data_IF_322689325538
#
_entry.id   IF_322689325538
#
_cell.length_a   1.000
_cell.length_b   1.000
_cell.length_c   1.000
_cell.angle_alpha   90.00
_cell.angle_beta   90.00
_cell.angle_gamma   90.00
#
_symmetry.space_group_name_H-M   'P 1'
#
loop_
_entity.id
_entity.type
_entity.pdbx_description
1 polymer ?
#
# COMPACT_ATOMS: atom_id res chain seq x y z
N UNK A 1 -17.06 8.18 -0.41
CA UNK A 1 -16.66 6.98 -1.27
C UNK A 1 -15.55 6.06 -0.63
N UNK A 2 -15.60 4.82 -0.56
CA UNK A 2 -14.39 3.97 -0.25
C UNK A 2 -13.98 2.93 -1.41
N UNK A 3 -12.68 2.79 -1.22
CA UNK A 3 -11.78 1.99 -2.20
C UNK A 3 -10.93 0.77 -1.27
N UNK A 4 -10.41 -0.17 -1.89
CA UNK A 4 -9.58 -0.84 -1.78
C UNK A 4 -8.56 -1.35 -2.49
N UNK A 5 -7.21 -1.84 -2.15
CA UNK A 5 -6.38 -2.57 -3.44
C UNK A 5 -5.82 -3.49 -2.75
N UNK A 6 -5.62 -4.32 -3.31
CA UNK A 6 -4.81 -6.04 -2.97
C UNK A 6 -3.94 -5.90 -3.44
N UNK A 7 -2.56 -6.24 -2.86
CA UNK A 7 -1.29 -7.16 -3.43
C UNK A 7 -1.00 -7.95 -2.80
N UNK A 8 -0.70 -9.04 -4.69
CA UNK A 8 0.22 -9.69 -3.45
C UNK A 8 1.11 -10.85 -4.75
N UNK A 9 2.19 -10.60 -4.46
CA UNK A 9 3.32 -10.94 -5.05
C UNK A 9 3.94 -11.38 -4.72
N UNK A 10 4.83 -12.68 -4.49
CA UNK A 10 5.91 -13.71 -4.48
C UNK A 10 6.63 -12.97 -4.41
N UNK A 11 7.54 -12.48 -5.86
CA UNK A 11 8.55 -11.93 -5.85
C UNK A 11 8.71 -10.50 -6.32
N UNK A 12 8.89 -9.13 -5.77
CA UNK A 12 9.04 -8.06 -6.65
C UNK A 12 10.01 -7.42 -7.40
N UNK A 13 9.60 -6.80 -8.62
CA UNK A 13 10.55 -6.62 -9.59
C UNK A 13 10.84 -5.33 -9.42
N UNK A 14 11.38 -4.97 -10.20
CA UNK A 14 11.69 -3.56 -10.71
C UNK A 14 10.85 -2.46 -10.90
N UNK A 15 9.72 -2.70 -11.30
CA UNK A 15 8.69 -2.09 -12.08
C UNK A 15 7.44 -2.02 -11.09
N UNK A 16 7.39 -2.84 -10.41
CA UNK A 16 6.00 -3.63 -9.36
C UNK A 16 5.69 -2.50 -8.33
N UNK A 17 6.54 -1.80 -8.18
CA UNK A 17 6.56 -0.84 -6.72
C UNK A 17 5.85 0.48 -7.62
N UNK A 18 6.35 1.01 -8.84
CA UNK A 18 5.77 2.24 -9.38
C UNK A 18 4.81 1.68 -10.12
N UNK A 19 3.60 0.40 -10.24
CA UNK A 19 3.04 -0.11 -10.76
C UNK A 19 2.50 0.36 -9.48
N UNK A 20 2.32 -0.40 -8.47
CA UNK A 20 1.79 -0.08 -6.72
C UNK A 20 0.70 0.98 -6.18
N UNK A 21 2.38 2.20 -6.64
CA UNK A 21 2.26 3.20 -6.35
C UNK A 21 0.90 4.12 -7.13
N UNK A 22 1.13 4.07 -8.48
CA UNK A 22 0.00 4.40 -9.30
C UNK A 22 -1.57 3.71 -9.33
N UNK A 23 -1.49 2.43 -9.03
CA UNK A 23 -2.71 1.64 -8.54
C UNK A 23 -3.76 2.31 -7.23
N UNK A 24 -2.24 2.36 -6.30
CA UNK A 24 -2.74 3.38 -4.97
C UNK A 24 -3.43 4.51 -6.00
N UNK A 25 -3.10 5.19 -6.31
CA UNK A 25 -3.63 6.89 -6.61
C UNK A 25 -4.54 6.87 -7.36
N UNK A 26 -4.48 6.04 -8.54
CA UNK A 26 -6.13 5.88 -9.50
C UNK A 26 -6.93 5.25 -8.91
N UNK A 27 -6.75 4.30 -7.66
CA UNK A 27 -8.20 3.88 -7.34
C UNK A 27 -8.30 4.60 -6.09
N UNK A 28 -7.14 5.05 -5.52
CA UNK A 28 -7.96 5.59 -4.35
C UNK A 28 -8.11 7.06 -4.16
N UNK A 29 -7.86 8.12 -4.80
CA UNK A 29 -7.88 9.55 -5.25
C UNK A 29 -9.05 10.11 -4.78
N UNK A 30 -10.09 9.67 -5.15
CA UNK A 30 -11.48 9.80 -4.74
C UNK A 30 -11.55 10.04 -3.16
N UNK A 31 -11.24 9.23 -2.39
CA UNK A 31 -10.63 9.43 -0.77
C UNK A 31 -10.08 10.62 -0.19
N UNK A 32 -10.75 11.75 0.32
CA UNK A 32 -10.16 12.13 0.64
C UNK A 32 -9.98 12.39 2.52
N UNK A 33 -10.82 11.64 3.30
CA UNK A 33 -10.94 11.79 5.03
C UNK A 33 -9.52 10.62 5.38
N UNK A 34 -9.12 9.45 5.15
CA UNK A 34 -8.59 8.53 5.96
C UNK A 34 -7.66 7.60 4.80
N UNK A 35 -6.47 7.30 5.03
CA UNK A 35 -5.89 6.28 3.77
C UNK A 35 -5.59 5.12 5.29
N UNK A 36 -5.45 3.72 4.72
CA UNK A 36 -4.61 2.91 5.23
C UNK A 36 -4.02 2.19 4.66
N UNK A 37 -2.78 1.04 5.50
CA UNK A 37 -2.64 0.23 4.60
C UNK A 37 -2.08 -1.08 5.83
N UNK A 38 -2.65 -2.65 5.41
CA UNK A 38 -2.39 -3.16 5.83
C UNK A 38 -1.30 -4.75 4.99
N UNK A 39 -0.27 -4.76 5.71
CA UNK A 39 0.60 -5.44 5.15
C UNK A 39 1.16 -6.68 6.28
N UNK A 40 2.02 -7.62 5.61
CA UNK A 40 2.61 -8.70 6.27
C UNK A 40 4.05 -8.61 5.66
N UNK A 41 4.78 -9.08 7.03
CA UNK A 41 6.23 -8.82 7.02
C UNK A 41 6.77 -9.42 8.12
N UNK A 42 7.14 -11.04 7.56
CA UNK A 42 8.14 -11.69 8.70
C UNK A 42 7.10 -12.27 9.66
N UNK A 43 5.76 -12.96 8.85
CA UNK A 43 4.95 -13.26 9.52
C UNK A 43 3.85 -12.59 10.43
N UNK A 44 4.27 -11.17 10.56
CA UNK A 44 3.64 -10.05 11.16
C UNK A 44 2.44 -9.44 10.51
N UNK A 45 1.21 -9.65 11.07
CA UNK A 45 0.60 -8.04 10.35
C UNK A 45 0.55 -7.13 11.00
N UNK A 46 0.88 -5.87 10.05
CA UNK A 46 0.76 -4.69 10.31
C UNK A 46 -0.10 -3.83 9.82
N UNK A 47 -0.81 -2.69 10.17
CA UNK A 47 -1.79 -1.41 9.47
C UNK A 47 -1.60 -0.39 10.18
N UNK A 48 -1.36 0.78 9.69
CA UNK A 48 -0.50 1.77 9.38
C UNK A 48 -2.06 2.89 8.85
N UNK A 49 -2.62 3.72 9.81
CA UNK A 49 -3.92 4.10 9.07
C UNK A 49 -2.99 5.86 9.76
N UNK A 50 -3.91 6.58 8.95
CA UNK A 50 -3.38 8.07 8.96
C UNK A 50 -4.82 8.61 8.46
N UNK A 51 -5.43 9.73 9.11
CA UNK A 51 -6.30 10.82 8.74
C UNK A 51 -5.78 11.75 7.69
N UNK A 52 -5.28 11.55 6.09
CA UNK A 52 -4.99 12.40 5.56
C UNK A 52 -5.38 11.75 3.68
N UNK A 53 -5.44 12.08 2.94
CA UNK A 53 -5.30 12.15 1.50
C UNK A 53 -4.60 11.25 1.18
N UNK A 54 -4.51 10.31 0.26
CA UNK A 54 -3.57 9.51 -0.31
C UNK A 54 -2.20 9.53 -1.07
N UNK A 55 -2.50 10.65 -1.37
CA UNK A 55 -1.10 11.98 -2.20
C UNK A 55 -0.26 11.92 -0.81
N UNK A 56 -0.89 12.10 0.22
CA UNK A 56 -0.08 12.90 1.26
C UNK A 56 0.25 11.51 1.82
N UNK A 57 -0.21 10.58 2.20
CA UNK A 57 -0.33 9.16 3.05
C UNK A 57 0.91 8.63 2.11
N UNK A 58 0.85 8.58 0.74
CA UNK A 58 1.96 7.77 -0.35
C UNK A 58 3.45 8.26 -0.23
N UNK A 59 3.80 9.91 0.01
CA UNK A 59 5.16 10.87 0.07
C UNK A 59 5.51 9.96 1.45
N UNK A 60 4.71 9.72 2.82
CA UNK A 60 5.31 9.15 3.83
C UNK A 60 5.90 7.62 3.85
N UNK A 61 4.91 6.97 2.70
CA UNK A 61 5.56 5.82 2.59
C UNK A 61 7.27 5.27 1.34
N UNK A 62 7.59 4.39 2.29
CA UNK A 62 8.79 3.70 1.15
C UNK A 62 8.84 2.53 1.09
N UNK A 63 7.86 1.60 0.23
CA UNK A 63 7.52 0.34 -0.51
C UNK A 63 7.91 -0.72 0.14
N UNK A 64 9.53 -0.06 -0.59
CA UNK A 64 10.70 -1.41 -0.01
C UNK A 64 10.90 -1.90 1.48
N UNK A 65 9.76 -1.32 2.15
CA UNK A 65 10.20 -1.35 3.72
C UNK A 65 9.15 -2.59 4.25
N UNK A 66 8.46 -3.01 3.10
CA UNK A 66 7.29 -3.95 3.46
C UNK A 66 7.12 -5.52 2.68
N UNK A 67 8.59 -5.34 2.02
CA UNK A 67 9.22 -6.33 0.70
C UNK A 67 10.03 -7.34 1.93
N UNK A 68 9.13 -8.85 2.09
CA UNK A 68 10.11 -9.91 2.78
C UNK A 68 11.45 -10.33 2.10
N UNK A 69 11.83 -10.65 3.44
CA UNK A 69 13.35 -11.20 2.78
C UNK A 69 13.27 -12.08 1.62
N UNK A 70 12.00 -13.01 1.38
CA UNK A 70 11.69 -13.55 0.38
C UNK A 70 11.70 -13.10 -0.84
N UNK A 71 11.20 -11.43 -0.74
CA UNK A 71 11.12 -10.95 -1.73
C UNK A 71 9.72 -10.75 -2.13
N UNK A 72 8.74 -11.10 -1.27
CA UNK A 72 7.51 -11.47 -1.64
C UNK A 72 6.78 -10.06 -1.13
N UNK A 73 5.65 -9.43 -1.50
CA UNK A 73 4.84 -8.40 -0.72
C UNK A 73 3.40 -8.42 -0.73
N UNK A 74 2.74 -8.82 0.46
CA UNK A 74 1.37 -9.08 0.57
C UNK A 74 1.10 -7.91 1.69
N UNK A 75 -0.03 -6.48 0.87
CA UNK A 75 -1.14 -5.74 1.58
C UNK A 75 -2.46 -5.01 0.57
N UNK A 76 -2.95 -5.24 1.79
CA UNK A 76 -4.29 -4.15 1.16
C UNK A 76 -4.52 -3.14 1.88
N UNK A 77 -4.67 -1.76 0.83
CA UNK A 77 -4.99 -0.67 1.34
C UNK A 77 -6.60 -0.54 1.12
N UNK A 78 -6.66 0.61 2.01
CA UNK A 78 -7.98 0.92 1.93
C UNK A 78 -8.48 2.67 2.23
N UNK A 79 -9.28 2.87 1.72
CA UNK A 79 -9.74 4.56 1.66
C UNK A 79 -10.77 4.68 2.58
N UNK A 80 -11.43 5.59 3.08
CA UNK A 80 -12.28 6.25 3.55
C UNK A 80 -12.78 7.76 2.61
#
# INVERSE_FOLDING_TARGET
MCGVIGVSLSTVGADDIELIRRTFLQTMIRGKHATGLSYVKGGVLTTIKRGEPVTQFLKQLDFSDFINEDGGLYMIGHIR
#
